data_IF_618672449476
#
_entry.id   IF_618672449476
#
_cell.length_a   1.000
_cell.length_b   1.000
_cell.length_c   1.000
_cell.angle_alpha   90.00
_cell.angle_beta   90.00
_cell.angle_gamma   90.00
#
_symmetry.space_group_name_H-M   'P 1'
#
loop_
_entity.id
_entity.type
_entity.pdbx_description
1 polymer ?
#
# COMPACT_ATOMS: atom_id res chain seq x y z
N UNK A 1 -6.70 16.39 -4.70
CA UNK A 1 -5.63 15.70 -3.53
C UNK A 1 -5.05 16.51 -2.45
N UNK A 2 -4.93 18.04 -2.62
CA UNK A 2 -4.33 18.83 -2.00
C UNK A 2 -5.66 19.11 -0.35
N UNK A 3 -6.61 18.61 -0.71
CA UNK A 3 -7.99 18.85 0.20
C UNK A 3 -9.16 17.81 0.69
N UNK A 4 -8.86 16.70 -0.10
CA UNK A 4 -10.30 15.59 0.07
C UNK A 4 -9.77 14.86 1.06
N UNK A 5 -8.62 14.41 1.35
CA UNK A 5 -8.68 13.36 2.44
C UNK A 5 -7.41 13.59 3.44
N UNK A 6 -7.28 14.07 4.79
CA UNK A 6 -6.06 14.14 5.43
C UNK A 6 -6.37 12.62 6.49
N UNK A 7 -7.02 11.60 6.35
CA UNK A 7 -7.10 10.18 6.47
C UNK A 7 -5.89 9.20 5.61
N UNK A 8 -5.17 9.77 4.56
CA UNK A 8 -4.87 8.90 3.67
C UNK A 8 -3.39 9.30 3.46
N UNK A 9 -2.40 8.30 3.97
CA UNK A 9 -1.04 8.73 3.35
C UNK A 9 -0.48 8.63 1.65
N UNK A 10 -0.30 9.37 0.93
CA UNK A 10 0.35 9.47 0.16
C UNK A 10 1.62 9.44 -0.46
N UNK A 11 2.17 8.13 -1.04
CA UNK A 11 3.57 7.73 -1.43
C UNK A 11 3.91 8.13 -3.09
N UNK A 12 4.60 8.91 -3.48
CA UNK A 12 5.20 9.38 -4.40
C UNK A 12 6.41 8.87 -4.83
N UNK A 13 6.52 7.58 -6.03
CA UNK A 13 7.60 6.92 -6.12
C UNK A 13 7.83 7.69 -8.04
N UNK A 14 9.36 7.99 -7.76
CA UNK A 14 9.88 8.35 -8.98
C UNK A 14 11.11 7.33 -9.19
N UNK A 15 11.33 7.34 -10.26
CA UNK A 15 12.95 6.86 -11.37
C UNK A 15 13.11 8.03 -11.65
N UNK A 16 13.03 9.53 -11.60
CA UNK A 16 13.91 10.72 -12.34
C UNK A 16 13.30 11.54 -10.46
N UNK A 17 13.99 11.58 -9.62
CA UNK A 17 14.31 12.73 -8.53
C UNK A 17 14.42 13.93 -9.14
N UNK A 18 14.95 14.55 -10.43
CA UNK A 18 14.78 15.87 -10.24
C UNK A 18 13.82 16.47 -11.11
N UNK A 19 12.71 15.49 -11.44
CA UNK A 19 11.38 15.91 -11.60
C UNK A 19 10.50 16.81 -10.36
N UNK A 20 11.11 16.11 -9.29
CA UNK A 20 10.62 16.86 -7.83
C UNK A 20 11.54 18.12 -7.22
N UNK A 21 12.73 18.49 -7.96
CA UNK A 21 13.27 19.61 -7.57
C UNK A 21 12.72 20.82 -8.86
N UNK A 22 12.71 20.31 -10.26
CA UNK A 22 11.95 21.32 -10.86
C UNK A 22 10.55 21.48 -10.19
N UNK A 23 9.60 20.88 -9.81
CA UNK A 23 7.84 20.80 -9.18
C UNK A 23 8.29 22.06 -7.74
N UNK A 24 9.63 21.57 -6.94
CA UNK A 24 9.78 22.46 -5.76
C UNK A 24 10.37 24.09 -6.08
N UNK A 25 10.68 23.95 -7.25
CA UNK A 25 11.51 25.46 -7.47
C UNK A 25 10.54 26.51 -7.83
N UNK A 26 9.20 25.51 -8.39
CA UNK A 26 8.05 26.19 -9.57
C UNK A 26 7.27 26.87 -8.58
N UNK A 27 7.04 26.12 -6.63
CA UNK A 27 6.59 26.00 -5.73
C UNK A 27 4.99 25.08 -5.85
N UNK A 28 5.16 24.24 -6.91
CA UNK A 28 4.24 23.56 -7.00
C UNK A 28 4.37 21.89 -6.18
N UNK A 29 5.38 21.32 -5.57
CA UNK A 29 5.60 20.19 -4.75
C UNK A 29 5.25 20.69 -3.81
N UNK A 30 3.87 20.05 -3.16
CA UNK A 30 3.83 20.46 -1.54
C UNK A 30 4.20 19.85 -0.44
N UNK A 31 4.25 20.52 0.50
CA UNK A 31 4.82 20.08 1.52
C UNK A 31 3.95 19.81 3.09
N UNK A 32 2.66 18.59 2.82
CA UNK A 32 1.80 18.10 3.43
C UNK A 32 2.38 16.97 4.63
N UNK A 33 2.04 16.37 5.64
CA UNK A 33 3.05 15.77 6.83
C UNK A 33 2.25 14.36 6.19
N UNK A 34 0.82 14.14 5.06
CA UNK A 34 0.77 12.67 5.06
C UNK A 34 1.49 12.80 3.20
N UNK A 35 1.73 13.59 2.87
CA UNK A 35 2.76 13.34 1.59
C UNK A 35 4.11 12.60 1.48
N UNK A 36 4.73 11.85 1.59
CA UNK A 36 6.09 11.15 0.63
C UNK A 36 6.44 11.19 -0.35
N UNK A 37 8.02 11.32 -0.59
CA UNK A 37 8.47 11.56 -1.93
C UNK A 37 9.28 10.76 -1.88
N UNK A 38 9.29 9.67 -2.64
CA UNK A 38 10.48 8.96 -2.48
C UNK A 38 10.96 8.67 -4.14
N UNK A 39 12.08 7.94 -3.89
CA UNK A 39 12.64 7.76 -5.19
C UNK A 39 13.37 6.44 -5.61
N UNK A 40 13.82 5.75 -6.19
CA UNK A 40 14.46 4.92 -7.01
C UNK A 40 15.95 4.89 -6.69
N UNK A 41 16.75 3.98 -6.32
CA UNK A 41 17.59 4.09 -6.00
C UNK A 41 18.59 2.50 -6.32
N UNK A 42 18.65 2.15 -7.45
CA UNK A 42 19.03 0.79 -7.80
C UNK A 42 20.49 0.71 -8.26
N UNK A 43 21.28 1.91 -8.37
CA UNK A 43 22.62 1.47 -8.86
C UNK A 43 23.42 3.27 -8.09
N UNK A 44 24.38 3.45 -8.25
CA UNK A 44 25.29 4.83 -8.18
C UNK A 44 25.07 5.63 -8.80
N UNK A 45 24.28 5.67 -10.10
CA UNK A 45 23.87 6.28 -10.81
C UNK A 45 22.68 7.67 -9.98
N UNK A 46 22.10 7.36 -9.05
CA UNK A 46 21.01 8.26 -8.73
C UNK A 46 21.46 8.73 -7.26
N UNK A 47 22.70 8.71 -7.03
CA UNK A 47 22.94 8.94 -5.65
C UNK A 47 23.31 10.62 -4.98
N UNK A 48 23.38 11.51 -5.95
CA UNK A 48 23.25 12.53 -5.45
C UNK A 48 21.94 13.50 -5.20
N UNK A 49 20.53 12.82 -5.27
CA UNK A 49 19.47 12.72 -4.79
C UNK A 49 19.05 13.16 -3.37
N UNK A 50 19.10 12.46 -2.64
CA UNK A 50 18.91 12.07 -1.31
C UNK A 50 19.57 13.40 0.01
N UNK A 51 19.86 14.53 -0.45
CA UNK A 51 20.53 15.45 0.37
C UNK A 51 19.73 16.38 0.38
N UNK A 52 18.43 16.56 -0.85
CA UNK A 52 18.02 18.00 -0.98
C UNK A 52 16.83 18.38 -1.00
N UNK A 53 16.10 17.02 0.28
CA UNK A 53 14.85 17.69 0.27
C UNK A 53 14.44 17.56 1.73
N UNK A 54 15.34 18.75 2.61
CA UNK A 54 15.02 18.98 3.86
C UNK A 54 13.95 18.93 4.63
N UNK A 55 12.82 19.62 4.40
CA UNK A 55 11.45 19.61 5.14
C UNK A 55 10.67 18.68 4.54
N UNK A 56 10.63 18.04 3.49
CA UNK A 56 9.65 16.93 3.24
C UNK A 56 9.93 15.59 3.66
N UNK A 57 8.75 15.15 3.33
CA UNK A 57 8.90 13.49 4.23
C UNK A 57 9.24 12.68 3.10
N UNK A 58 10.58 11.90 2.92
CA UNK A 58 11.08 11.30 2.15
C UNK A 58 11.72 10.14 2.37
N UNK A 59 11.51 8.86 1.15
CA UNK A 59 12.04 7.73 1.06
C UNK A 59 12.87 7.32 -0.14
N UNK A 60 13.40 6.17 0.45
CA UNK A 60 14.33 5.74 -0.84
C UNK A 60 13.80 4.35 -1.14
N UNK A 61 13.49 4.31 -2.18
CA UNK A 61 13.29 2.76 -2.60
C UNK A 61 14.38 2.36 -3.32
N UNK A 62 15.60 1.09 -2.77
CA UNK A 62 16.32 0.32 -2.95
C UNK A 62 15.86 -0.92 -3.97
N UNK A 63 15.12 -0.35 -4.96
CA UNK A 63 14.52 -1.79 -5.21
C UNK A 63 14.50 -1.80 -6.95
N UNK A 64 14.99 -2.70 -7.12
CA UNK A 64 16.20 -3.47 -6.96
C UNK A 64 17.14 -3.32 -6.73
N UNK A 65 17.69 -3.58 -5.76
CA UNK A 65 19.04 -3.53 -5.11
C UNK A 65 20.29 -4.10 -5.94
N UNK A 66 21.23 -4.01 -6.85
CA UNK A 66 21.84 -4.01 -8.23
C UNK A 66 23.55 -4.23 -7.79
N UNK A 67 23.51 -3.46 -6.82
CA UNK A 67 25.13 -2.94 -6.59
C UNK A 67 25.84 -2.62 -5.51
N UNK A 68 27.00 -2.54 -4.96
CA UNK A 68 27.38 -1.73 -3.57
C UNK A 68 27.11 -0.41 -3.83
N UNK A 69 25.79 0.17 -2.92
CA UNK A 69 25.50 1.65 -3.03
C UNK A 69 26.56 2.43 -2.42
N UNK A 70 27.08 3.48 -2.85
CA UNK A 70 27.93 4.79 -1.86
C UNK A 70 27.20 5.30 -1.26
N UNK A 71 25.79 5.35 -1.39
CA UNK A 71 24.79 6.77 -1.14
C UNK A 71 24.67 6.00 0.67
N UNK A 72 25.37 4.70 0.99
CA UNK A 72 25.18 4.23 2.14
C UNK A 72 26.37 3.63 2.84
N UNK A 73 27.40 4.64 2.38
CA UNK A 73 28.81 4.57 2.83
C UNK A 73 29.09 5.28 4.02
N UNK A 74 29.75 4.82 5.27
CA UNK A 74 30.02 5.55 6.36
C UNK A 74 30.23 6.77 6.83
N UNK A 75 31.18 7.72 4.89
CA UNK A 75 31.20 8.83 5.47
C UNK A 75 30.26 9.71 4.57
N UNK A 76 29.19 9.41 4.33
CA UNK A 76 27.93 10.22 3.28
C UNK A 76 26.88 9.96 4.41
N UNK A 77 26.69 11.77 4.78
CA UNK A 77 25.19 12.32 5.01
C UNK A 77 24.09 12.27 5.06
N UNK A 78 23.37 11.37 4.44
CA UNK A 78 22.50 10.82 4.33
C UNK A 78 21.26 10.83 5.00
N UNK A 79 20.74 12.15 5.47
CA UNK A 79 19.43 12.65 6.54
C UNK A 79 18.74 12.14 5.97
N UNK A 80 18.68 12.83 4.83
CA UNK A 80 17.38 13.25 3.62
C UNK A 80 16.40 12.00 3.98
N UNK A 81 16.65 10.75 3.95
CA UNK A 81 15.78 9.85 3.71
C UNK A 81 15.14 9.73 5.60
N UNK A 82 13.58 9.69 5.33
CA UNK A 82 13.02 9.45 6.60
C UNK A 82 12.54 8.01 6.49
N UNK A 83 12.93 6.87 5.89
CA UNK A 83 12.37 5.63 5.28
C UNK A 83 13.19 5.06 4.25
N UNK A 84 13.93 3.61 4.23
CA UNK A 84 14.42 3.09 3.46
C UNK A 84 13.85 1.42 2.67
N UNK A 85 13.17 1.89 1.63
CA UNK A 85 12.46 0.26 1.61
C UNK A 85 14.29 -0.81 0.65
N UNK A 86 14.18 -2.01 0.93
CA UNK A 86 15.07 -2.43 0.23
C UNK A 86 14.56 -4.12 -0.35
N UNK A 87 14.67 -4.43 -1.61
CA UNK A 87 14.35 -5.55 -2.10
C UNK A 87 14.89 -5.90 -3.43
N UNK A 88 15.21 -7.44 -3.68
CA UNK A 88 15.89 -7.91 -4.67
C UNK A 88 15.22 -7.47 -5.99
N UNK A 89 15.99 -8.22 -6.93
CA UNK A 89 15.44 -8.45 -8.58
C UNK A 89 14.49 -9.14 -8.60
N UNK A 90 13.33 -9.05 -8.60
CA UNK A 90 11.93 -10.02 -9.05
C UNK A 90 11.60 -10.48 -10.81
N UNK A 91 10.75 -11.72 -11.22
CA UNK A 91 10.95 -11.89 -12.10
C UNK A 91 11.39 -12.38 -12.75
N UNK A 92 11.49 -13.25 -14.63
CA UNK A 92 11.95 -14.41 -14.86
C UNK A 92 13.00 -14.10 -15.45
N UNK A 93 13.95 -13.12 -15.18
CA UNK A 93 15.12 -12.76 -16.03
C UNK A 93 16.53 -13.90 -15.26
N UNK A 94 16.92 -14.41 -16.53
CA UNK A 94 17.69 -15.67 -16.26
C UNK A 94 18.82 -14.63 -15.50
N UNK A 95 19.87 -13.47 -16.46
CA UNK A 95 20.71 -12.51 -15.57
C UNK A 95 20.22 -12.19 -14.21
N UNK A 96 19.84 -11.95 -12.91
CA UNK A 96 19.23 -11.69 -11.94
C UNK A 96 20.36 -11.40 -11.54
N UNK A 97 20.66 -10.66 -10.64
CA UNK A 97 21.53 -10.15 -9.44
C UNK A 97 20.76 -10.34 -8.90
N UNK A 98 21.40 -11.06 -7.95
CA UNK A 98 21.63 -11.32 -6.06
C UNK A 98 22.12 -10.75 -5.15
N UNK A 99 21.35 -9.91 -4.85
CA UNK A 99 22.34 -8.55 -3.70
C UNK A 99 23.19 -9.46 -3.11
N UNK A 100 24.42 -9.03 -2.29
CA UNK A 100 25.59 -9.62 -1.29
C UNK A 100 24.35 -9.18 0.19
N UNK A 101 24.87 -10.23 0.97
CA UNK A 101 24.34 -9.67 2.18
C UNK A 101 25.47 -8.67 2.80
N UNK A 102 26.50 -8.47 1.98
CA UNK A 102 27.63 -7.76 2.91
C UNK A 102 26.44 -5.93 2.24
N UNK A 103 26.11 -5.92 1.40
CA UNK A 103 25.53 -4.61 0.54
C UNK A 103 24.15 -4.62 1.68
N UNK A 104 23.29 -5.41 1.87
CA UNK A 104 22.56 -5.10 2.71
C UNK A 104 22.62 -4.89 4.37
N UNK A 105 23.65 -5.58 4.89
CA UNK A 105 24.48 -4.96 6.19
C UNK A 105 24.65 -4.02 6.15
N UNK A 106 25.63 -3.11 5.06
CA UNK A 106 25.60 -1.94 4.76
C UNK A 106 24.83 -0.64 5.11
N UNK A 107 23.71 -1.45 4.28
CA UNK A 107 22.36 -0.03 4.60
C UNK A 107 21.93 -0.52 5.75
N UNK A 108 22.20 -1.26 6.23
CA UNK A 108 21.15 -1.63 7.86
C UNK A 108 21.84 -0.51 8.56
N UNK A 109 23.47 -0.81 8.90
CA UNK A 109 24.42 -0.11 9.76
C UNK A 109 24.30 1.42 9.58
N UNK A 110 24.06 2.17 8.13
CA UNK A 110 23.87 3.33 8.07
C UNK A 110 22.45 3.24 8.56
N UNK A 111 20.98 2.84 8.40
CA UNK A 111 19.98 2.97 8.24
C UNK A 111 19.95 3.38 10.74
N UNK A 112 20.61 2.15 11.11
CA UNK A 112 20.51 2.14 11.81
C UNK A 112 21.49 3.36 13.16
N UNK A 113 22.67 3.93 12.36
CA UNK A 113 23.34 5.08 13.13
C UNK A 113 22.21 6.10 13.00
N UNK A 114 21.44 6.11 11.23
CA UNK A 114 20.68 7.51 11.96
C UNK A 114 19.53 7.35 12.38
N UNK A 115 18.79 6.46 12.77
CA UNK A 115 17.49 5.83 12.98
C UNK A 115 16.24 6.01 12.29
N UNK A 116 16.75 5.54 11.35
CA UNK A 116 16.08 5.31 9.56
C UNK A 116 15.41 4.28 9.78
N UNK A 117 13.97 3.91 9.71
CA UNK A 117 13.23 3.20 9.42
C UNK A 117 13.91 1.91 8.32
N UNK A 118 13.62 0.49 8.19
CA UNK A 118 14.18 -0.22 7.28
C UNK A 118 12.78 -1.05 7.07
N UNK A 119 12.70 -1.19 5.19
CA UNK A 119 11.46 -2.19 5.19
C UNK A 119 11.82 -2.89 4.02
N UNK A 120 12.42 -4.19 4.86
CA UNK A 120 12.80 -5.08 3.84
C UNK A 120 11.64 -5.78 2.57
N UNK A 121 11.66 -6.45 1.87
CA UNK A 121 10.65 -7.11 0.79
C UNK A 121 10.51 -8.61 0.61
N UNK A 122 9.50 -9.37 0.53
CA UNK A 122 9.95 -10.83 0.71
C UNK A 122 11.02 -11.03 -0.68
N UNK A 123 11.70 -10.39 -1.53
CA UNK A 123 12.39 -10.84 -2.44
C UNK A 123 13.79 -10.66 -1.77
N UNK A 124 14.00 -10.58 -0.81
CA UNK A 124 15.09 -10.60 0.15
C UNK A 124 15.35 -11.92 1.62
N UNK A 125 14.29 -12.37 1.43
CA UNK A 125 13.78 -13.92 2.54
C UNK A 125 14.72 -14.74 2.16
N UNK A 126 15.03 -15.44 1.22
CA UNK A 126 16.06 -15.92 0.50
C UNK A 126 17.31 -15.41 0.60
N UNK A 127 17.80 -14.48 0.89
CA UNK A 127 19.25 -14.00 1.22
C UNK A 127 19.60 -13.39 2.97
N UNK A 128 18.59 -12.96 3.37
CA UNK A 128 18.85 -12.74 5.10
C UNK A 128 18.44 -13.88 5.66
N UNK A 129 17.46 -14.49 5.53
CA UNK A 129 16.60 -15.64 6.45
C UNK A 129 15.32 -14.58 7.45
N UNK A 130 14.44 -15.33 7.85
CA UNK A 130 13.15 -15.04 8.16
C UNK A 130 13.97 -13.63 9.46
N UNK A 131 14.41 -14.64 9.80
CA UNK A 131 14.67 -13.51 11.84
C UNK A 131 15.32 -12.50 11.44
N UNK A 132 16.02 -12.01 10.39
CA UNK A 132 16.44 -10.99 10.16
C UNK A 132 15.95 -9.48 9.39
N UNK A 133 14.28 -10.28 8.96
CA UNK A 133 14.06 -9.43 8.06
C UNK A 133 13.18 -8.31 8.83
N UNK A 134 13.74 -7.07 8.36
CA UNK A 134 12.95 -5.40 9.15
C UNK A 134 11.90 -5.47 8.28
N UNK A 135 10.77 -5.01 8.90
CA UNK A 135 9.37 -4.46 8.66
C UNK A 135 9.36 -3.20 9.32
N UNK A 136 9.87 -2.41 9.41
CA UNK A 136 9.63 -1.01 9.60
C UNK A 136 8.55 -0.02 9.33
N UNK A 137 8.28 0.61 9.64
CA UNK A 137 7.57 2.08 8.87
C UNK A 137 7.95 3.15 10.08
N UNK A 138 8.03 4.33 9.32
CA UNK A 138 7.91 5.98 10.11
C UNK A 138 6.96 5.36 11.03
N UNK A 139 6.78 6.77 12.12
CA UNK A 139 5.53 6.34 12.89
C UNK A 139 4.33 6.64 12.39
N UNK A 140 4.89 7.76 11.14
CA UNK A 140 3.34 8.90 10.32
C UNK A 140 2.67 7.50 9.51
N UNK A 141 3.73 6.84 9.40
CA UNK A 141 2.92 5.84 8.17
C UNK A 141 2.55 4.81 8.90
N UNK A 142 2.68 4.56 10.38
CA UNK A 142 2.28 3.49 11.28
C UNK A 142 0.73 3.73 11.20
N UNK A 143 0.06 3.15 10.99
CA UNK A 143 -1.56 3.36 11.47
C UNK A 143 -1.53 3.59 13.21
N UNK A 144 -2.11 4.20 13.50
CA UNK A 144 -2.73 4.37 15.08
C UNK A 144 -4.19 3.58 14.56
N UNK A 145 -3.94 2.59 16.00
CA UNK A 145 -5.41 1.68 15.61
C UNK A 145 -6.51 2.57 14.77
N UNK A 146 -7.17 1.97 13.47
CA UNK A 146 -7.98 2.69 13.26
C UNK A 146 -9.34 2.54 14.09
N UNK A 147 -9.84 4.07 14.46
CA UNK A 147 -10.44 3.95 15.66
C UNK A 147 -11.98 3.57 15.74
N UNK A 148 -12.43 2.57 16.44
CA UNK A 148 -13.54 1.25 15.76
C UNK A 148 -14.96 2.46 15.39
N UNK A 149 -14.74 3.74 15.18
CA UNK A 149 -15.82 4.82 14.55
C UNK A 149 -15.28 4.57 12.73
N UNK A 150 -13.91 4.67 12.95
CA UNK A 150 -13.71 4.49 11.45
C UNK A 150 -13.24 3.25 10.50
N UNK A 151 -13.13 2.38 11.85
CA UNK A 151 -13.00 0.66 11.39
C UNK A 151 -14.47 0.28 10.92
N UNK A 152 -15.50 0.61 11.75
CA UNK A 152 -16.54 0.73 10.96
C UNK A 152 -17.08 1.18 10.01
N UNK A 153 -16.92 2.54 9.93
CA UNK A 153 -16.84 3.48 8.10
C UNK A 153 -16.21 2.45 6.80
N UNK A 154 -15.23 1.59 7.11
CA UNK A 154 -14.31 1.44 6.24
C UNK A 154 -14.32 0.24 6.00
N UNK A 155 -13.87 -0.79 7.11
CA UNK A 155 -14.64 -1.74 7.05
C UNK A 155 -16.09 -2.36 7.50
N UNK A 156 -16.49 -3.30 6.96
CA UNK A 156 -17.89 -3.75 7.71
C UNK A 156 -17.66 -5.94 7.50
N UNK A 157 -17.76 -6.38 8.40
CA UNK A 157 -18.23 -7.73 8.52
C UNK A 157 -18.91 -8.54 7.80
N UNK A 158 -18.41 -9.29 7.07
CA UNK A 158 -19.44 -10.55 5.93
C UNK A 158 -20.35 -10.74 7.15
N UNK A 159 -21.97 -10.52 6.67
CA UNK A 159 -23.04 -11.22 7.69
C UNK A 159 -23.00 -12.67 7.80
N UNK A 160 -22.40 -13.76 6.84
CA UNK A 160 -22.15 -15.21 6.96
C UNK A 160 -20.86 -15.38 7.98
N UNK A 161 -19.74 -15.23 7.21
CA UNK A 161 -18.33 -15.83 7.73
C UNK A 161 -17.41 -14.70 9.04
N UNK A 162 -18.11 -13.53 8.83
CA UNK A 162 -17.41 -12.70 9.79
C UNK A 162 -15.85 -11.77 9.47
N UNK A 163 -15.62 -12.37 8.20
CA UNK A 163 -14.44 -11.68 8.05
C UNK A 163 -14.54 -9.93 7.71
N UNK A 164 -13.35 -9.27 8.07
CA UNK A 164 -13.15 -7.94 7.78
C UNK A 164 -12.67 -7.43 6.49
N UNK A 165 -13.71 -7.11 5.50
CA UNK A 165 -13.20 -6.71 4.49
C UNK A 165 -13.57 -4.99 4.02
N UNK A 166 -13.25 -4.63 3.00
CA UNK A 166 -13.12 -3.12 2.35
C UNK A 166 -14.78 -3.42 1.97
N UNK A 167 -15.15 -2.30 2.39
CA UNK A 167 -16.91 -1.98 1.25
C UNK A 167 -16.63 -2.57 0.22
N UNK A 168 -16.05 -2.23 -0.73
CA UNK A 168 -15.89 -1.93 -2.58
C UNK A 168 -15.41 -3.63 -2.50
N UNK A 169 -15.35 -4.43 -2.10
CA UNK A 169 -14.66 -5.86 -1.88
C UNK A 169 -16.21 -6.80 -1.25
N UNK A 170 -17.08 -6.24 -0.97
CA UNK A 170 -18.10 -6.75 -0.48
C UNK A 170 -19.15 -6.63 -1.56
N UNK A 171 -20.61 -7.44 -1.12
CA UNK A 171 -21.82 -6.93 -2.22
C UNK A 171 -22.77 -6.80 -0.89
N UNK A 172 -23.66 -5.59 -1.10
CA UNK A 172 -24.40 -4.73 0.04
C UNK A 172 -25.92 -5.77 -0.18
N UNK A 173 -26.00 -5.77 0.66
CA UNK A 173 -27.72 -6.88 0.82
C UNK A 173 -28.44 -5.71 1.29
N UNK A 174 -29.36 -5.51 0.43
CA UNK A 174 -30.89 -4.40 0.26
C UNK A 174 -31.70 -5.61 0.56
N UNK A 175 -33.07 -5.48 1.17
CA UNK A 175 -34.26 -5.89 1.69
C UNK A 175 -35.07 -4.87 1.24
N UNK A 176 -36.16 -5.43 0.67
CA UNK A 176 -37.30 -4.87 0.31
C UNK A 176 -38.78 -5.81 0.83
N UNK A 177 -39.81 -5.04 1.66
CA UNK A 177 -40.21 -5.71 2.30
C UNK A 177 -41.81 -5.75 1.56
N UNK A 178 -41.96 -4.50 0.47
CA UNK A 178 -43.29 -4.62 -0.33
C UNK A 178 -42.87 -4.34 -1.54
N UNK A 179 -43.64 -4.85 -2.81
CA UNK A 179 -43.23 -4.39 -3.93
C UNK A 179 -43.23 -2.29 -4.11
N UNK A 180 -42.46 -1.91 -4.56
CA UNK A 180 -42.67 -0.72 -4.54
C UNK A 180 -42.16 0.22 -3.73
N UNK A 181 -41.26 -0.09 -2.38
CA UNK A 181 -40.63 0.32 -1.60
C UNK A 181 -39.04 0.51 -2.07
N UNK A 182 -38.65 1.52 -1.75
CA UNK A 182 -37.33 1.39 -1.52
C UNK A 182 -36.33 0.74 -0.90
N UNK A 183 -35.39 -0.47 -1.45
CA UNK A 183 -35.11 -1.00 -0.80
C UNK A 183 -34.06 -0.26 0.36
N UNK A 184 -34.29 -1.26 1.52
CA UNK A 184 -33.52 -0.94 2.91
C UNK A 184 -31.97 -1.98 2.68
N UNK A 185 -31.09 -0.99 3.11
CA UNK A 185 -29.67 -1.91 3.36
C UNK A 185 -29.78 -2.64 4.64
N UNK A 186 -29.50 -3.53 4.61
CA UNK A 186 -29.99 -4.79 6.05
C UNK A 186 -28.17 -4.90 6.54
N UNK A 187 -27.37 -4.97 5.08
CA UNK A 187 -25.80 -6.12 5.47
C UNK A 187 -25.06 -6.32 4.29
N UNK A 188 -23.88 -6.50 4.58
CA UNK A 188 -22.65 -6.75 3.57
C UNK A 188 -22.11 -8.16 3.54
N UNK A 189 -22.21 -8.99 2.47
CA UNK A 189 -21.26 -10.46 2.20
C UNK A 189 -20.02 -10.41 1.71
N UNK A 190 -19.45 -10.96 1.71
CA UNK A 190 -17.97 -11.58 0.74
C UNK A 190 -18.80 -12.07 -0.53
N UNK A 191 -18.45 -11.99 -1.60
CA UNK A 191 -18.27 -12.71 -2.64
C UNK A 191 -18.37 -14.19 -2.71
N UNK A 192 -17.28 -14.46 -1.93
CA UNK A 192 -17.40 -16.31 -1.54
C UNK A 192 -18.69 -16.65 -0.81
N UNK A 193 -18.98 -15.77 0.31
CA UNK A 193 -20.44 -16.06 1.26
C UNK A 193 -21.53 -16.14 0.35
N UNK A 194 -21.93 -15.06 -0.75
CA UNK A 194 -22.57 -14.82 -1.47
C UNK A 194 -22.77 -15.55 -2.54
N UNK A 195 -21.73 -16.25 -2.98
CA UNK A 195 -21.85 -17.44 -4.02
C UNK A 195 -22.42 -18.53 -3.41
N UNK A 196 -22.29 -19.33 -2.78
CA UNK A 196 -22.09 -19.70 -1.22
C UNK A 196 -24.00 -20.09 -1.24
N UNK A 197 -24.42 -19.03 -0.57
CA UNK A 197 -25.86 -18.62 -0.76
C UNK A 197 -26.33 -18.52 -1.25
N UNK A 198 -25.88 -18.06 -2.80
CA UNK A 198 -26.92 -18.14 -3.98
C UNK A 198 -27.22 -19.98 -4.41
N UNK A 199 -26.21 -20.41 -4.30
CA UNK A 199 -25.92 -22.05 -4.16
C UNK A 199 -26.86 -22.92 -3.46
N UNK A 200 -27.01 -22.37 -2.25
CA UNK A 200 -27.71 -22.93 -1.62
C UNK A 200 -29.41 -22.75 -1.52
N UNK A 201 -29.53 -21.67 -2.17
CA UNK A 201 -31.32 -21.35 -2.64
C UNK A 201 -31.18 -21.81 -3.87
N UNK A 202 -30.49 -22.69 -4.70
CA UNK A 202 -30.85 -22.85 -6.08
C UNK A 202 -30.95 -21.81 -7.30
N UNK A 203 -30.13 -20.56 -6.38
CA UNK A 203 -30.13 -19.90 -7.88
C UNK A 203 -28.88 -19.52 -9.17
N UNK A 204 -29.22 -19.56 -9.59
CA UNK A 204 -28.13 -19.45 -10.90
C UNK A 204 -27.66 -18.25 -10.76
N UNK A 205 -26.35 -18.16 -10.47
CA UNK A 205 -25.83 -17.07 -10.55
C UNK A 205 -25.09 -16.45 -11.76
N UNK A 206 -26.02 -15.91 -12.54
CA UNK A 206 -25.06 -15.16 -13.70
C UNK A 206 -23.53 -14.57 -13.97
N UNK A 207 -22.77 -14.72 -14.21
CA UNK A 207 -21.83 -14.45 -14.78
C UNK A 207 -21.10 -13.28 -13.81
N UNK A 208 -22.27 -12.19 -14.59
CA UNK A 208 -21.81 -10.49 -14.32
C UNK A 208 -22.25 -10.07 -12.94
N UNK A 209 -22.94 -11.06 -11.70
CA UNK A 209 -22.57 -11.17 -10.06
C UNK A 209 -21.15 -11.14 -9.74
N UNK A 210 -19.82 -11.44 -10.33
CA UNK A 210 -18.71 -10.86 -9.82
C UNK A 210 -18.35 -9.40 -9.92
N UNK A 211 -19.70 -8.71 -10.37
CA UNK A 211 -19.22 -6.98 -10.74
C UNK A 211 -20.19 -6.61 -9.86
N UNK A 212 -21.20 -7.12 -9.56
CA UNK A 212 -22.14 -6.74 -8.59
C UNK A 212 -21.92 -5.99 -7.38
N UNK A 213 -22.04 -4.66 -7.54
CA UNK A 213 -22.01 -3.95 -5.85
C UNK A 213 -23.08 -4.33 -4.69
N UNK A 214 -24.20 -4.20 -5.38
CA UNK A 214 -25.40 -4.51 -4.28
C UNK A 214 -26.71 -5.52 -4.74
N UNK A 215 -27.50 -6.25 -4.37
CA UNK A 215 -28.47 -7.60 -4.60
C UNK A 215 -29.59 -6.95 -3.75
N UNK A 216 -30.68 -6.66 -4.15
CA UNK A 216 -32.15 -6.80 -3.75
C UNK A 216 -32.47 -7.79 -3.52
N UNK A 217 -32.67 -8.43 -2.09
CA UNK A 217 -34.05 -9.70 -1.89
C UNK A 217 -35.47 -8.86 -1.36
N UNK A 218 -36.15 -9.99 -2.18
CA UNK A 218 -37.34 -9.65 -1.84
C UNK A 218 -38.52 -9.47 -3.11
N UNK A 219 -39.65 -8.58 -3.08
CA UNK A 219 -40.50 -8.47 -3.97
C UNK A 219 -39.74 -7.85 -5.22
N UNK A 220 -39.75 -8.61 -6.55
CA UNK A 220 -38.79 -7.45 -7.41
C UNK A 220 -40.23 -6.55 -8.43
N UNK A 221 -39.93 -5.63 -8.88
CA UNK A 221 -40.89 -5.03 -9.80
C UNK A 221 -40.58 -5.64 -10.97
N UNK A 222 -41.22 -6.69 -11.11
CA UNK A 222 -41.24 -7.47 -12.56
C UNK A 222 -42.82 -6.72 -13.28
N UNK A 223 -42.14 -6.14 -14.48
CA UNK A 223 -42.64 -5.38 -15.57
C UNK A 223 -43.97 -6.39 -16.06
N UNK A 224 -45.64 -5.25 -15.72
CA UNK A 224 -46.45 -6.18 -16.11
C UNK A 224 -46.42 -6.26 -17.95
#
# INVERSE_FOLDING_TARGET
IRDRNPIHNYLFLTKNPERYWTLEEKGLLPAQENMWYGFTCANNENEGWASRYGDKNTFISVEPLLEDLLLFDEHVLCRAAKWVIIGAETGRNKNKIVPKIEWIEKILRHCDRFAIPVFMKDSLLPIVGEENMRREFPKQLQHSEISPKLKAKLFDGCASCKAHLRKSEMITLLARSKRGEQPKQFGFMCRDCFKEFCKDLGLDIPELIGLAESVTIGPGDEDE
#
